data_IF_764983600369
#
_entry.id   IF_764983600369
#
_cell.length_a   1.000
_cell.length_b   1.000
_cell.length_c   1.000
_cell.angle_alpha   90.00
_cell.angle_beta   90.00
_cell.angle_gamma   90.00
#
_symmetry.space_group_name_H-M   'P 1'
#
loop_
_entity.id
_entity.type
_entity.pdbx_description
1 polymer ?
#
# COMPACT_ATOMS: atom_id res chain seq x y z
N UNK A 1 -3.55 8.72 -15.87
CA UNK A 1 -3.58 9.56 -14.58
C UNK A 1 -2.35 8.38 -13.81
N UNK A 2 -1.23 9.00 -13.84
CA UNK A 2 -0.39 8.33 -12.60
C UNK A 2 -0.20 8.56 -11.53
N UNK A 3 -0.32 7.78 -10.71
CA UNK A 3 -0.18 7.78 -9.31
C UNK A 3 1.23 8.99 -8.67
N UNK A 4 0.41 9.99 -8.29
CA UNK A 4 2.05 10.83 -8.06
C UNK A 4 2.49 10.46 -6.93
N UNK A 5 3.71 10.10 -6.29
CA UNK A 5 4.48 10.10 -5.19
C UNK A 5 4.47 10.82 -4.52
N UNK A 6 4.83 11.80 -4.74
CA UNK A 6 4.83 13.06 -3.43
C UNK A 6 4.20 13.04 -2.38
N UNK A 7 4.84 13.00 -0.93
CA UNK A 7 4.01 13.55 -0.14
C UNK A 7 2.49 14.41 -0.43
N UNK A 8 1.43 13.19 0.09
CA UNK A 8 0.18 13.99 -0.08
C UNK A 8 -0.35 15.73 0.49
N UNK A 9 1.16 15.81 1.63
CA UNK A 9 1.01 17.51 2.11
C UNK A 9 1.67 18.34 0.95
N UNK A 10 2.35 17.54 -0.36
CA UNK A 10 2.77 18.34 -1.57
C UNK A 10 1.74 18.10 -2.81
N UNK A 11 0.59 17.47 -2.48
CA UNK A 11 -0.29 17.39 -3.28
C UNK A 11 -0.44 15.61 -4.74
N UNK A 12 0.60 15.20 -3.89
CA UNK A 12 0.96 13.77 -4.42
C UNK A 12 -0.62 12.97 -3.99
N UNK A 13 -0.70 11.48 -4.85
CA UNK A 13 -1.55 10.89 -4.54
C UNK A 13 -1.78 10.20 -2.98
N UNK A 14 -2.86 9.45 -2.17
CA UNK A 14 -3.03 8.80 -1.43
C UNK A 14 -3.99 7.72 -1.72
N UNK A 15 -3.29 6.41 -1.23
CA UNK A 15 -4.26 5.06 -1.57
C UNK A 15 -4.60 5.15 0.04
N UNK A 16 -6.15 5.42 -0.34
CA UNK A 16 -7.34 5.54 0.72
C UNK A 16 -7.97 3.81 0.80
N UNK A 17 -7.81 3.08 1.56
CA UNK A 17 -8.46 1.54 1.82
C UNK A 17 -9.37 1.70 3.14
N UNK A 18 -9.60 2.50 3.47
CA UNK A 18 -10.21 2.54 4.63
C UNK A 18 -12.34 1.68 4.46
N UNK A 19 -12.64 2.13 3.34
CA UNK A 19 -14.03 1.24 2.98
C UNK A 19 -13.52 -0.18 2.38
N UNK A 20 -12.41 -0.40 2.44
CA UNK A 20 -12.06 -1.86 1.71
C UNK A 20 -11.28 -3.03 3.08
N UNK A 21 -11.10 -2.53 4.07
CA UNK A 21 -11.08 -3.39 4.45
C UNK A 21 -11.85 -4.18 6.06
N UNK A 22 -12.50 -5.13 5.81
CA UNK A 22 -13.22 -5.72 7.23
C UNK A 22 -12.92 -5.36 8.87
N UNK A 23 -11.79 -5.18 8.96
CA UNK A 23 -11.24 -4.40 10.76
C UNK A 23 -10.86 -3.39 9.95
N UNK A 24 -11.17 -2.02 9.47
CA UNK A 24 -10.34 -1.08 9.31
C UNK A 24 -9.35 -0.51 10.48
N UNK A 25 -10.23 -1.11 11.81
CA UNK A 25 -9.99 -0.62 13.60
C UNK A 25 -7.68 -1.21 13.94
N UNK A 26 -7.93 -2.69 12.76
CA UNK A 26 -6.39 -2.94 13.13
C UNK A 26 -5.37 -1.88 12.74
N UNK A 27 -4.22 -1.46 13.33
CA UNK A 27 -3.35 -0.67 13.59
C UNK A 27 -1.96 -1.66 12.37
N UNK A 28 -2.24 -2.77 12.45
CA UNK A 28 -1.38 -3.52 11.59
C UNK A 28 -1.74 -4.04 9.89
N UNK A 29 -1.50 -2.95 9.34
CA UNK A 29 -1.42 -3.19 7.86
C UNK A 29 -0.87 -4.27 7.24
N UNK A 30 0.04 -4.41 7.75
CA UNK A 30 1.00 -5.87 6.56
C UNK A 30 -0.14 -6.81 7.44
N UNK A 31 -1.16 -7.44 7.66
CA UNK A 31 -1.98 -8.40 7.56
C UNK A 31 -2.94 -8.72 6.28
N UNK A 32 -3.20 -7.21 6.02
CA UNK A 32 -4.33 -7.20 5.23
C UNK A 32 -3.36 -6.49 3.39
N UNK A 33 -1.79 -6.16 3.49
CA UNK A 33 -1.11 -5.26 2.12
C UNK A 33 -0.06 -6.35 2.18
N UNK A 34 -0.14 -6.86 0.68
CA UNK A 34 1.39 -7.22 0.27
C UNK A 34 1.62 -6.37 -1.10
N UNK A 35 2.86 -5.63 -0.96
CA UNK A 35 3.43 -5.07 -2.06
C UNK A 35 4.53 -5.91 -2.88
N UNK A 36 4.66 -5.92 -4.24
CA UNK A 36 5.34 -6.49 -5.32
C UNK A 36 5.76 -5.31 -6.39
N UNK A 37 6.94 -5.47 -6.74
CA UNK A 37 7.23 -4.98 -8.71
C UNK A 37 7.15 -5.72 -9.56
N UNK A 38 6.98 -5.24 -10.86
CA UNK A 38 6.49 -5.57 -11.68
C UNK A 38 6.54 -4.89 -12.52
N UNK A 39 8.08 -5.23 -13.50
CA UNK A 39 8.87 -4.21 -13.77
C UNK A 39 8.46 -2.96 -13.07
N UNK A 40 8.46 -1.90 -13.95
CA UNK A 40 8.26 -0.67 -13.50
C UNK A 40 6.72 -0.19 -12.10
N UNK A 41 5.88 -1.27 -12.66
CA UNK A 41 5.00 -1.20 -11.82
C UNK A 41 5.02 -1.40 -10.54
N UNK A 42 3.97 -0.84 -9.57
CA UNK A 42 3.91 -1.50 -7.86
C UNK A 42 2.51 -2.42 -8.16
N UNK A 43 2.62 -3.47 -7.65
CA UNK A 43 1.74 -4.49 -7.14
C UNK A 43 1.03 -4.36 -5.86
N UNK A 44 0.11 -4.06 -5.67
CA UNK A 44 -0.28 -3.93 -3.91
C UNK A 44 -1.74 -4.90 -3.96
N UNK A 45 -1.34 -6.43 -3.53
CA UNK A 45 -2.01 -7.45 -3.73
C UNK A 45 -2.81 -7.26 -1.92
N UNK A 46 -4.47 -7.23 -2.02
CA UNK A 46 -5.00 -6.96 -0.32
C UNK A 46 -5.87 -8.20 -0.29
N UNK A 47 -5.61 -8.25 1.11
CA UNK A 47 -6.63 -9.11 2.06
C UNK A 47 -7.53 -8.57 2.44
N UNK A 48 -8.77 -8.40 2.12
CA UNK A 48 -9.81 -7.27 3.01
C UNK A 48 -9.75 -8.21 4.08
N UNK A 49 -9.61 -9.38 4.70
CA UNK A 49 -9.99 -10.11 6.21
C UNK A 49 -8.95 -9.67 6.88
N UNK A 50 -7.19 -9.89 6.71
CA UNK A 50 -6.60 -9.65 7.31
C UNK A 50 -5.68 -11.22 6.84
N UNK A 51 -5.29 -11.53 6.02
CA UNK A 51 -5.06 -12.82 5.60
C UNK A 51 -3.59 -12.59 4.93
N UNK A 52 -2.96 -11.59 4.92
CA UNK A 52 -2.27 -11.68 4.00
C UNK A 52 -0.73 -12.66 4.15
N UNK A 53 -0.68 -12.93 5.18
CA UNK A 53 0.17 -13.82 5.10
C UNK A 53 0.10 -15.18 5.11
N UNK A 54 -0.89 -15.47 4.61
CA UNK A 54 -1.41 -17.08 4.06
C UNK A 54 -1.48 -16.86 2.68
N UNK A 55 -1.39 -15.41 2.25
CA UNK A 55 -1.49 -15.33 0.67
C UNK A 55 -2.72 -15.32 0.29
N UNK A 56 -3.91 -14.97 1.42
CA UNK A 56 -5.18 -15.01 0.71
C UNK A 56 -5.78 -13.39 0.77
N UNK A 57 -5.44 -13.30 -0.59
CA UNK A 57 -6.05 -12.41 -1.41
C UNK A 57 -7.01 -12.10 -1.49
N UNK A 58 -7.72 -11.20 -1.94
CA UNK A 58 -9.13 -11.44 -2.95
C UNK A 58 -9.26 -10.07 -3.67
N UNK A 59 -8.04 -8.72 -3.39
CA UNK A 59 -8.55 -8.06 -4.43
C UNK A 59 -6.49 -7.39 -4.92
N UNK A 60 -6.60 -6.73 -5.77
CA UNK A 60 -5.50 -6.36 -6.41
C UNK A 60 -5.20 -5.03 -7.42
N UNK A 61 -4.62 -3.88 -6.68
CA UNK A 61 -4.22 -2.77 -7.09
C UNK A 61 -2.67 -2.79 -7.86
N UNK A 62 -2.85 -2.70 -9.19
CA UNK A 62 -1.75 -1.85 -10.09
C UNK A 62 -1.51 -0.47 -10.03
N UNK A 63 -0.15 -0.03 -9.61
CA UNK A 63 -0.18 1.51 -10.27
C UNK A 63 0.99 0.86 -10.86
N UNK A 64 0.55 1.43 -12.20
CA UNK A 64 1.42 1.65 -13.40
C UNK A 64 2.85 2.37 -13.12
N UNK A 65 3.81 2.25 -14.14
CA UNK A 65 5.23 3.17 -13.52
C UNK A 65 5.73 3.76 -12.24
N UNK A 66 4.79 3.26 -11.55
CA UNK A 66 5.45 3.56 -10.08
C UNK A 66 5.93 3.10 -9.12
N UNK A 67 6.79 3.52 -8.65
CA UNK A 67 7.82 2.11 -7.68
C UNK A 67 7.59 3.07 -6.20
N UNK A 68 7.19 2.43 -5.46
CA UNK A 68 6.82 2.41 -4.15
C UNK A 68 7.58 1.97 -3.00
N UNK A 69 9.15 1.23 -3.81
CA UNK A 69 9.67 0.48 -2.62
C UNK A 69 11.32 1.51 -2.60
N UNK A 70 10.89 3.00 -2.93
CA UNK A 70 11.85 3.82 -2.64
C UNK A 70 13.28 3.33 -3.69
N UNK A 71 12.85 2.93 -5.12
CA UNK A 71 14.42 2.36 -5.93
C UNK A 71 14.96 0.96 -5.00
N UNK A 72 13.75 0.41 -4.54
CA UNK A 72 14.63 -1.31 -3.79
C UNK A 72 15.20 -0.67 -2.25
N UNK A 73 15.03 0.48 -1.86
CA UNK A 73 15.65 0.57 -0.49
C UNK A 73 14.71 0.17 0.74
N UNK A 74 13.62 -0.11 0.45
CA UNK A 74 12.45 -0.40 1.41
C UNK A 74 12.21 -1.97 0.84
N UNK A 75 12.61 -3.16 1.62
CA UNK A 75 12.71 -4.35 1.20
C UNK A 75 11.80 -5.23 1.50
N UNK A 76 10.42 -4.55 2.48
CA UNK A 76 9.17 -5.71 3.27
C UNK A 76 8.06 -4.66 2.98
N UNK A 77 7.24 -5.10 3.41
CA UNK A 77 5.92 -4.43 3.36
C UNK A 77 5.98 -3.52 4.50
N UNK A 78 6.47 -3.73 5.68
CA UNK A 78 6.13 -2.95 6.66
C UNK A 78 7.27 -1.86 6.40
N UNK A 79 7.98 -1.62 5.71
CA UNK A 79 9.25 -0.47 5.35
C UNK A 79 8.39 0.24 4.57
N UNK A 80 7.58 -0.08 3.24
CA UNK A 80 7.05 0.59 2.56
C UNK A 80 5.77 1.19 3.33
N UNK A 81 4.63 0.25 4.01
CA UNK A 81 3.69 0.76 4.80
C UNK A 81 3.73 2.04 5.38
N UNK A 82 4.96 1.90 6.28
CA UNK A 82 5.98 3.19 7.32
C UNK A 82 6.20 4.15 6.36
N UNK A 83 6.82 4.08 5.44
CA UNK A 83 6.77 5.54 4.16
C UNK A 83 5.98 6.21 4.16
N UNK A 84 4.54 5.41 3.51
CA UNK A 84 3.65 5.91 3.22
C UNK A 84 2.64 6.51 3.69
N UNK A 85 2.53 6.07 4.89
CA UNK A 85 2.40 6.52 6.51
C UNK A 85 2.65 7.94 6.97
N UNK A 86 4.11 8.01 6.77
CA UNK A 86 4.84 9.06 7.43
C UNK A 86 4.54 10.21 6.15
N UNK A 87 4.66 9.67 4.88
CA UNK A 87 4.08 10.78 3.61
C UNK A 87 2.54 11.15 3.57
N UNK A 88 1.54 10.56 4.58
CA UNK A 88 0.14 10.90 4.41
C UNK A 88 -0.03 10.36 2.99
N UNK A 89 0.52 9.13 2.68
CA UNK A 89 0.01 8.75 1.43
C UNK A 89 -0.72 7.20 1.55
N UNK A 90 -0.45 7.22 2.77
CA UNK A 90 -1.82 5.46 3.10
C UNK A 90 -2.67 5.76 3.77
N UNK A 91 -3.59 5.45 3.91
CA UNK A 91 -4.86 6.04 4.95
C UNK A 91 -5.39 4.05 5.14
N UNK A 92 -5.40 3.32 6.41
CA UNK A 92 -6.31 2.50 6.68
C UNK A 92 -6.54 2.52 7.54
N UNK A 93 -6.34 3.57 8.35
CA UNK A 93 -7.49 3.70 9.77
C UNK A 93 -7.69 5.48 10.28
N UNK A 94 -8.40 5.74 10.92
CA UNK A 94 -8.43 6.85 11.45
C UNK A 94 -7.79 7.51 12.62
#
# INVERSE_FOLDING_TARGET
MDFDTRAASAGGDVLDLHELLNNPADSDLTKYLHFSKSGTDTVINVSTTGGAAQQAFDQKIVLHGVDLSNNGALQNDQAIINDLIQKGKLHGHS
#
